data_IF_428296881497
#
_entry.id   IF_428296881497
#
_cell.length_a   1.000
_cell.length_b   1.000
_cell.length_c   1.000
_cell.angle_alpha   90.00
_cell.angle_beta   90.00
_cell.angle_gamma   90.00
#
_symmetry.space_group_name_H-M   'P 1'
#
loop_
_entity.id
_entity.type
_entity.pdbx_description
1 polymer ?
#
# COMPACT_ATOMS: atom_id res chain seq x y z
N UNK A 1 28.68 -7.17 16.60
CA UNK A 1 27.44 -7.07 16.09
C UNK A 1 27.15 -6.58 14.81
N UNK A 2 26.98 -7.57 14.09
CA UNK A 2 26.88 -7.15 12.91
C UNK A 2 26.16 -6.16 12.16
N UNK A 3 26.32 -5.00 11.48
CA UNK A 3 25.62 -3.72 10.75
C UNK A 3 24.17 -4.69 10.02
N UNK A 4 23.35 -4.88 10.51
CA UNK A 4 22.28 -4.89 9.97
C UNK A 4 21.52 -4.13 8.79
N UNK A 5 21.52 -4.55 7.44
CA UNK A 5 21.70 -4.04 6.09
C UNK A 5 19.97 -3.80 6.23
N UNK A 6 19.74 -2.60 6.37
CA UNK A 6 18.73 -1.43 6.02
C UNK A 6 18.24 -1.90 4.43
N UNK A 7 16.98 -2.85 4.45
CA UNK A 7 16.78 -3.12 2.70
C UNK A 7 15.88 -1.87 2.27
N UNK A 8 16.23 -0.62 2.45
CA UNK A 8 16.11 0.15 1.71
C UNK A 8 15.39 0.21 -0.56
N UNK A 9 14.78 -0.70 -0.74
CA UNK A 9 14.51 -1.04 -1.72
C UNK A 9 14.23 0.21 -3.07
N UNK A 10 15.51 0.88 -3.61
CA UNK A 10 15.29 1.72 -4.77
C UNK A 10 14.40 1.43 -5.77
N UNK A 11 13.87 0.37 -5.79
CA UNK A 11 12.75 -0.07 -7.10
C UNK A 11 11.69 0.78 -6.92
N UNK A 12 10.97 0.69 -4.93
CA UNK A 12 10.26 1.84 -4.36
C UNK A 12 10.15 2.90 -5.29
N UNK A 13 10.79 3.26 -5.55
CA UNK A 13 10.82 5.09 -6.42
C UNK A 13 10.46 4.52 -7.54
N UNK A 14 11.09 3.72 -8.20
CA UNK A 14 10.75 3.71 -9.76
C UNK A 14 9.01 3.14 -9.93
N UNK A 15 8.76 2.68 -8.83
CA UNK A 15 7.22 1.48 -8.78
C UNK A 15 6.39 3.22 -8.45
N UNK A 16 6.55 3.90 -7.49
CA UNK A 16 6.19 5.24 -7.28
C UNK A 16 5.62 6.02 -8.40
N UNK A 17 6.88 6.15 -9.21
CA UNK A 17 7.04 6.80 -10.78
C UNK A 17 6.06 6.06 -11.46
N UNK A 18 6.18 5.22 -11.74
CA UNK A 18 5.26 4.14 -12.56
C UNK A 18 3.63 4.08 -12.26
N UNK A 19 3.57 4.13 -10.65
CA UNK A 19 2.06 4.11 -10.46
C UNK A 19 1.34 5.27 -11.11
N UNK A 20 2.25 6.44 -10.58
CA UNK A 20 1.83 7.79 -10.95
C UNK A 20 1.16 8.27 -12.58
N UNK A 21 2.43 7.74 -13.77
CA UNK A 21 2.11 7.85 -14.70
C UNK A 21 0.95 6.74 -15.16
N UNK A 22 0.73 5.79 -14.54
CA UNK A 22 -0.56 5.05 -14.74
C UNK A 22 -1.53 5.45 -14.28
N UNK A 23 -1.92 6.04 -12.99
CA UNK A 23 -2.60 6.73 -12.44
C UNK A 23 -3.47 8.15 -13.45
N UNK A 24 -2.47 8.82 -14.30
CA UNK A 24 -2.60 10.05 -14.90
C UNK A 24 -3.50 9.01 -16.73
N UNK A 25 -2.09 8.09 -16.85
CA UNK A 25 -3.43 7.56 -18.05
C UNK A 25 -4.68 7.25 -17.92
N UNK A 26 -4.72 6.47 -16.70
CA UNK A 26 -5.73 6.00 -16.58
C UNK A 26 -7.10 7.12 -16.29
N UNK A 27 -6.78 7.89 -15.65
CA UNK A 27 -8.09 9.12 -15.74
C UNK A 27 -7.67 9.67 -16.90
N UNK A 28 -6.93 9.72 -17.24
CA UNK A 28 -6.88 10.19 -18.90
C UNK A 28 -8.03 9.25 -19.90
N UNK A 29 -7.92 8.26 -19.76
CA UNK A 29 -8.45 7.03 -20.43
C UNK A 29 -9.98 7.12 -20.09
N UNK A 30 -10.63 7.21 -18.62
CA UNK A 30 -11.44 7.36 -17.96
C UNK A 30 -12.32 8.56 -18.78
N UNK A 31 -11.52 9.84 -18.94
CA UNK A 31 -12.21 10.91 -19.06
C UNK A 31 -12.91 10.66 -20.52
N UNK A 32 -11.70 10.04 -21.16
CA UNK A 32 -12.19 10.05 -22.66
C UNK A 32 -12.94 8.95 -22.72
N UNK A 33 -13.17 7.97 -21.80
CA UNK A 33 -14.59 7.06 -22.14
C UNK A 33 -16.01 7.73 -21.61
N UNK A 34 -15.93 8.70 -20.86
CA UNK A 34 -17.25 9.58 -20.46
C UNK A 34 -17.12 10.00 -21.37
N UNK A 35 -16.19 11.12 -21.98
CA UNK A 35 -17.05 11.92 -22.82
C UNK A 35 -17.09 11.71 -24.65
N UNK A 36 -16.94 9.76 -24.57
CA UNK A 36 -17.11 9.35 -26.18
C UNK A 36 -18.58 8.98 -25.93
N UNK A 37 -18.76 8.48 -24.36
CA UNK A 37 -20.14 7.87 -24.17
C UNK A 37 -21.23 9.21 -24.01
N UNK A 38 -20.59 10.37 -23.55
CA UNK A 38 -21.66 11.50 -23.80
C UNK A 38 -22.71 12.28 -24.88
N UNK A 39 -21.18 11.76 -25.47
CA UNK A 39 -21.59 12.17 -27.21
C UNK A 39 -22.17 11.36 -28.19
N UNK A 40 -22.32 9.83 -27.60
CA UNK A 40 -22.79 9.14 -28.27
C UNK A 40 -24.16 9.29 -27.83
N UNK A 41 -24.34 9.54 -26.48
CA UNK A 41 -25.97 9.57 -25.40
C UNK A 41 -27.14 10.75 -26.59
N UNK A 42 -25.91 11.91 -27.26
CA UNK A 42 -26.53 13.33 -27.33
C UNK A 42 -27.78 13.79 -26.31
N UNK A 43 -27.37 13.47 -25.05
CA UNK A 43 -28.28 14.17 -23.33
C UNK A 43 -27.47 15.48 -23.11
N UNK A 44 -28.14 16.13 -23.08
CA UNK A 44 -27.87 17.40 -22.14
C UNK A 44 -27.27 16.55 -20.95
N UNK A 45 -27.96 15.74 -20.43
CA UNK A 45 -27.39 15.77 -19.42
C UNK A 45 -26.64 14.93 -18.91
N UNK A 46 -26.30 14.22 -19.98
CA UNK A 46 -24.70 12.95 -20.30
C UNK A 46 -23.70 14.04 -20.24
N UNK A 47 -23.71 15.03 -21.09
CA UNK A 47 -23.02 16.41 -21.05
C UNK A 47 -22.24 16.80 -19.80
N UNK A 48 -24.01 17.41 -19.12
CA UNK A 48 -23.42 18.02 -17.93
C UNK A 48 -22.54 16.83 -16.55
N UNK A 49 -22.94 15.84 -16.72
CA UNK A 49 -22.54 14.64 -15.52
C UNK A 49 -21.55 13.90 -16.13
N UNK A 50 -20.98 14.24 -17.27
CA UNK A 50 -20.08 13.19 -17.84
C UNK A 50 -18.56 13.47 -16.35
N UNK A 51 -18.09 14.64 -16.60
CA UNK A 51 -16.97 14.79 -15.88
C UNK A 51 -16.98 14.35 -13.66
N UNK A 52 -17.78 15.10 -13.66
CA UNK A 52 -17.87 14.16 -12.02
C UNK A 52 -18.34 13.02 -12.06
N UNK A 53 -19.37 12.01 -12.99
CA UNK A 53 -19.36 10.71 -13.54
C UNK A 53 -18.01 9.77 -13.48
N UNK A 54 -17.24 10.70 -14.38
CA UNK A 54 -16.18 10.19 -14.73
C UNK A 54 -15.06 9.76 -13.80
N UNK A 55 -14.73 11.03 -12.69
CA UNK A 55 -13.94 11.05 -12.08
C UNK A 55 -14.28 10.47 -10.58
N UNK A 56 -15.71 10.10 -10.34
CA UNK A 56 -15.90 9.19 -9.51
C UNK A 56 -15.68 7.79 -9.82
N UNK A 57 -15.58 7.36 -10.99
CA UNK A 57 -15.59 5.85 -11.83
C UNK A 57 -14.22 5.88 -11.71
N UNK A 58 -13.29 6.75 -12.27
CA UNK A 58 -12.20 6.99 -12.23
C UNK A 58 -11.61 6.32 -10.82
N UNK A 59 -11.45 7.30 -9.94
CA UNK A 59 -11.18 7.19 -8.89
C UNK A 59 -11.23 5.78 -8.16
N UNK A 60 -12.44 4.92 -8.39
CA UNK A 60 -13.27 4.14 -8.09
C UNK A 60 -12.19 2.66 -9.03
N UNK A 61 -12.53 2.71 -10.19
CA UNK A 61 -11.72 1.91 -10.42
C UNK A 61 -10.25 1.88 -10.54
N UNK A 62 -10.05 3.08 -10.53
CA UNK A 62 -8.49 3.17 -9.79
C UNK A 62 -7.94 2.32 -8.18
N UNK A 63 -8.57 2.64 -7.64
CA UNK A 63 -8.79 1.78 -6.00
C UNK A 63 -8.74 0.21 -6.49
N UNK A 64 -9.96 -0.27 -7.15
CA UNK A 64 -9.68 -1.66 -7.58
C UNK A 64 -8.75 -2.07 -8.51
N UNK A 65 -8.32 -1.16 -9.54
CA UNK A 65 -6.48 -1.71 -9.96
C UNK A 65 -5.51 -2.07 -9.15
N UNK A 66 -5.33 -0.86 -8.07
CA UNK A 66 -4.41 -0.85 -6.83
C UNK A 66 -4.44 -2.30 -5.83
N UNK A 67 -6.15 -2.77 -5.97
CA UNK A 67 -6.48 -3.29 -4.84
C UNK A 67 -5.95 -5.09 -5.94
N UNK A 68 -5.72 -5.48 -7.23
CA UNK A 68 -5.30 -6.53 -8.16
C UNK A 68 -4.08 -6.48 -7.81
N UNK A 69 -3.20 -5.12 -8.00
CA UNK A 69 -1.51 -5.17 -8.05
C UNK A 69 -1.27 -5.67 -6.67
N UNK A 70 -1.69 -5.59 -5.85
CA UNK A 70 -0.97 -5.70 -4.49
C UNK A 70 -1.26 -6.95 -4.08
N UNK A 71 -2.62 -7.84 -4.88
CA UNK A 71 -3.12 -9.56 -4.51
C UNK A 71 -2.20 -9.84 -5.51
N UNK A 72 -1.63 -9.73 -6.85
CA UNK A 72 -1.17 -9.83 -8.00
C UNK A 72 0.97 -10.35 -6.72
N UNK A 73 0.73 -8.64 -6.59
CA UNK A 73 2.57 -8.69 -5.79
C UNK A 73 2.12 -9.77 -4.61
N UNK A 74 1.56 -9.60 -3.76
CA UNK A 74 1.73 -10.48 -2.81
C UNK A 74 1.11 -12.32 -3.22
N UNK A 75 0.69 -12.32 -3.91
CA UNK A 75 0.95 -13.79 -4.65
C UNK A 75 1.86 -14.71 -5.44
N UNK A 76 2.15 -13.58 -6.09
CA UNK A 76 4.06 -13.89 -6.36
C UNK A 76 5.13 -13.77 -5.56
N UNK A 77 4.67 -12.55 -4.74
CA UNK A 77 5.83 -12.89 -3.38
C UNK A 77 5.45 -14.40 -2.77
N UNK A 78 4.30 -15.06 -2.16
CA UNK A 78 4.01 -16.55 -1.54
C UNK A 78 4.64 -16.93 -2.41
N UNK A 79 5.06 -17.33 -3.30
CA UNK A 79 5.04 -18.45 -5.01
C UNK A 79 6.67 -18.26 -4.46
N UNK A 80 7.47 -16.91 -4.43
CA UNK A 80 8.52 -17.00 -4.71
C UNK A 80 9.29 -17.11 -4.33
N UNK A 81 8.93 -16.75 -2.90
CA UNK A 81 9.81 -16.35 -1.43
C UNK A 81 9.58 -17.29 -0.87
N UNK A 82 10.63 -16.93 0.35
CA UNK A 82 10.49 -17.80 1.44
C UNK A 82 9.63 -17.43 2.56
N UNK A 83 8.87 -18.33 3.41
CA UNK A 83 8.14 -18.04 5.00
C UNK A 83 8.97 -18.21 5.56
N UNK A 84 8.57 -17.17 6.42
CA UNK A 84 9.76 -16.81 7.70
C UNK A 84 8.83 -16.35 9.01
N UNK A 85 9.17 -16.65 9.76
CA UNK A 85 8.96 -15.94 11.35
C UNK A 85 9.92 -14.85 11.24
N UNK A 86 9.38 -13.36 11.70
CA UNK A 86 10.35 -12.25 12.04
C UNK A 86 9.54 -11.45 13.32
N UNK A 87 10.88 -11.25 14.24
CA UNK A 87 10.10 -10.56 15.68
C UNK A 87 10.14 -8.77 15.54
N UNK A 88 9.42 -8.48 15.84
CA UNK A 88 9.14 -6.96 15.96
C UNK A 88 10.18 -6.09 16.46
N UNK A 89 10.63 -5.32 16.36
CA UNK A 89 11.96 -4.71 16.97
C UNK A 89 11.44 -3.70 17.16
N UNK A 90 10.41 -2.53 16.97
CA UNK A 90 10.08 -1.25 16.60
C UNK A 90 9.10 -1.81 16.33
N UNK A 91 7.49 -0.64 16.99
CA UNK A 91 6.53 -0.72 17.07
C UNK A 91 5.95 0.62 17.61
N UNK A 92 5.39 1.59 16.99
CA UNK A 92 5.10 3.39 17.09
C UNK A 92 3.71 3.27 16.45
N UNK A 93 2.81 3.48 17.49
CA UNK A 93 1.46 4.68 16.76
C UNK A 93 1.30 5.92 16.91
N UNK A 94 1.14 6.70 15.56
CA UNK A 94 1.28 8.19 15.52
C UNK A 94 -0.07 8.63 15.40
N UNK A 95 -0.94 9.39 15.38
CA UNK A 95 -1.73 10.42 14.44
C UNK A 95 -0.66 11.71 13.69
N UNK A 96 -1.27 11.24 12.51
CA UNK A 96 -0.71 12.37 11.92
C UNK A 96 -2.22 13.44 11.61
N UNK A 97 -1.78 14.85 12.03
CA UNK A 97 -2.63 15.32 11.65
C UNK A 97 -2.09 16.16 10.24
N UNK A 98 -3.42 16.35 9.89
CA UNK A 98 -4.31 16.81 7.96
C UNK A 98 -3.53 16.29 7.51
N UNK A 99 -3.04 15.18 7.39
CA UNK A 99 -1.88 14.57 6.08
C UNK A 99 -3.21 13.82 5.22
N UNK A 100 -4.25 13.37 5.39
CA UNK A 100 -5.06 12.69 4.31
C UNK A 100 -5.86 13.50 3.48
N UNK A 101 -6.68 12.73 2.29
CA UNK A 101 -7.49 13.95 1.26
C UNK A 101 -8.28 14.71 2.28
N UNK A 102 -8.44 15.94 1.62
CA UNK A 102 -9.10 16.60 2.79
C UNK A 102 -9.18 17.33 3.98
N UNK A 103 -7.70 17.06 4.18
CA UNK A 103 -7.41 17.75 5.77
C UNK A 103 -8.07 16.72 6.82
N UNK A 104 -8.54 15.12 7.01
CA UNK A 104 -8.30 14.46 7.54
C UNK A 104 -6.80 13.97 8.19
N UNK A 105 -7.22 13.33 9.56
CA UNK A 105 -6.56 13.11 10.38
C UNK A 105 -6.04 11.26 10.02
N UNK A 106 -4.63 11.30 10.11
CA UNK A 106 -4.61 10.03 9.68
C UNK A 106 -3.64 9.09 10.82
N UNK A 107 -3.82 8.19 11.31
CA UNK A 107 -3.47 6.83 12.13
C UNK A 107 -2.40 6.30 11.56
N UNK A 108 -1.07 6.03 12.00
CA UNK A 108 0.30 5.43 11.44
C UNK A 108 0.33 4.72 12.37
N UNK A 109 0.97 3.12 11.63
CA UNK A 109 1.39 2.45 13.14
C UNK A 109 2.67 2.06 12.01
N UNK A 110 3.82 2.30 12.67
CA UNK A 110 5.25 1.83 12.37
C UNK A 110 5.45 0.76 12.27
N UNK A 111 5.91 -0.58 11.45
CA UNK A 111 6.71 -1.67 12.35
C UNK A 111 7.63 -1.78 11.27
N UNK A 112 8.82 -1.93 12.77
CA UNK A 112 10.10 -2.69 12.11
C UNK A 112 10.10 -4.22 12.71
N UNK A 113 10.31 -5.29 11.83
CA UNK A 113 10.78 -6.04 11.83
C UNK A 113 12.32 -6.56 11.69
N UNK A 114 12.79 -7.56 12.18
CA UNK A 114 14.24 -8.52 12.26
C UNK A 114 14.14 -10.06 11.74
N UNK A 115 15.15 -10.14 11.15
CA UNK A 115 14.56 -12.30 10.76
C UNK A 115 16.39 -12.26 9.81
N UNK A 116 16.32 -13.20 10.63
CA UNK A 116 17.75 -14.05 9.67
C UNK A 116 17.19 -14.02 7.77
N UNK A 117 18.12 -13.64 6.93
CA UNK A 117 17.87 -14.01 5.77
C UNK A 117 18.30 -15.11 5.15
N UNK A 118 17.35 -15.82 4.50
CA UNK A 118 17.44 -16.90 3.76
C UNK A 118 18.65 -17.45 3.14
N UNK A 119 18.86 -16.32 2.07
CA UNK A 119 20.27 -16.70 1.01
C UNK A 119 21.64 -16.71 2.11
N UNK A 120 21.57 -15.63 2.81
CA UNK A 120 22.86 -15.31 3.35
C UNK A 120 23.08 -15.34 5.19
N UNK A 121 21.55 -15.96 5.85
CA UNK A 121 21.78 -15.97 7.41
C UNK A 121 22.15 -15.01 8.37
N UNK A 122 22.53 -13.57 7.23
CA UNK A 122 23.16 -12.59 7.48
C UNK A 122 21.33 -11.63 8.56
N UNK A 123 21.80 -11.00 9.92
CA UNK A 123 20.55 -10.00 10.11
C UNK A 123 19.85 -9.25 9.74
N UNK A 124 18.40 -9.04 8.92
CA UNK A 124 17.59 -8.53 7.63
C UNK A 124 16.89 -7.68 8.34
N UNK A 125 16.58 -6.41 8.77
CA UNK A 125 15.50 -5.46 8.92
C UNK A 125 14.46 -5.41 7.83
N UNK A 126 13.61 -5.24 8.07
CA UNK A 126 12.19 -4.63 7.25
C UNK A 126 11.46 -3.62 7.69
N UNK A 127 11.16 -2.15 7.24
CA UNK A 127 9.96 -1.67 7.93
C UNK A 127 8.76 -1.50 6.99
N UNK A 128 7.42 -1.39 7.80
CA UNK A 128 6.31 -1.15 7.01
C UNK A 128 5.65 -0.32 7.71
N UNK A 129 4.81 0.58 7.42
CA UNK A 129 4.29 1.72 7.97
C UNK A 129 2.52 1.42 7.46
N UNK A 130 1.61 1.25 8.23
CA UNK A 130 -0.02 1.25 8.09
C UNK A 130 -0.91 2.42 8.37
N UNK A 131 -1.67 2.81 7.46
CA UNK A 131 -1.94 4.21 7.97
C UNK A 131 -3.57 3.51 7.82
N UNK A 132 -3.95 4.27 8.62
CA UNK A 132 -5.67 4.47 8.52
C UNK A 132 -5.93 5.69 8.94
N UNK A 133 -7.93 5.90 7.96
CA UNK A 133 -8.23 6.95 8.38
C UNK A 133 -8.50 7.25 9.95
N UNK A 134 -8.90 8.65 10.29
CA UNK A 134 -9.30 9.16 11.50
C UNK A 134 -10.39 8.87 12.64
N UNK A 135 -11.18 7.71 11.90
CA UNK A 135 -12.38 7.12 12.43
C UNK A 135 -12.01 5.72 12.80
N UNK A 136 -10.95 5.27 12.17
CA UNK A 136 -10.01 3.80 12.65
C UNK A 136 -9.31 3.87 13.90
N UNK A 137 -9.35 4.27 14.74
CA UNK A 137 -8.22 4.71 15.60
C UNK A 137 -8.10 3.46 16.10
N UNK A 138 -9.40 2.40 16.58
CA UNK A 138 -9.53 1.15 17.20
C UNK A 138 -8.76 0.10 16.46
N UNK A 139 -9.10 0.15 14.98
CA UNK A 139 -8.19 -0.58 14.16
C UNK A 139 -6.79 -0.81 14.07
N UNK A 140 -6.28 0.46 14.21
CA UNK A 140 -5.08 1.26 14.06
C UNK A 140 -4.06 0.92 15.99
N UNK A 141 -4.73 1.05 16.81
CA UNK A 141 -4.59 0.18 17.94
C UNK A 141 -4.28 -1.32 17.85
N UNK A 142 -5.63 -1.84 17.58
CA UNK A 142 -5.25 -2.62 17.79
C UNK A 142 -4.74 -3.89 17.15
N UNK A 143 -3.79 -2.84 15.77
CA UNK A 143 -2.82 -3.88 15.01
C UNK A 143 -1.45 -3.34 15.64
N UNK A 144 -1.22 -2.23 16.21
CA UNK A 144 -0.75 -1.89 17.06
C UNK A 144 -0.09 -2.78 18.28
N UNK A 145 -0.72 -3.31 19.34
CA UNK A 145 -0.58 -4.06 20.28
C UNK A 145 -0.63 -5.24 19.83
N UNK A 146 -1.12 -6.25 18.67
CA UNK A 146 -1.08 -7.31 18.21
C UNK A 146 0.53 -7.55 17.45
N UNK A 147 1.14 -6.35 17.20
CA UNK A 147 2.36 -5.75 16.68
C UNK A 147 3.72 -5.28 17.30
N UNK A 148 3.31 -5.51 18.54
CA UNK A 148 4.12 -5.31 20.17
C UNK A 148 5.38 -5.91 19.89
N UNK A 149 6.15 -5.31 20.10
CA UNK A 149 7.92 -5.23 20.81
C UNK A 149 7.69 -6.84 21.06
N UNK A 150 8.65 -7.98 20.61
CA UNK A 150 8.98 -8.96 20.74
C UNK A 150 7.64 -9.78 20.00
N UNK A 151 6.93 -9.66 19.44
CA UNK A 151 5.95 -10.27 18.96
C UNK A 151 6.26 -11.16 17.72
N UNK A 152 6.30 -12.06 16.81
CA UNK A 152 6.63 -12.85 16.07
C UNK A 152 5.32 -12.71 14.92
N UNK A 153 5.68 -11.87 13.77
CA UNK A 153 4.82 -11.98 12.52
C UNK A 153 5.12 -12.54 10.69
N UNK A 154 4.32 -13.27 10.73
CA UNK A 154 4.52 -13.96 9.41
C UNK A 154 5.06 -12.62 8.09
N UNK A 155 6.66 -12.84 7.95
CA UNK A 155 7.13 -12.61 6.57
C UNK A 155 7.53 -13.15 5.19
N UNK A 156 7.65 -12.68 3.97
CA UNK A 156 8.02 -13.49 2.98
C UNK A 156 8.70 -12.68 2.38
N UNK A 157 10.60 -13.63 1.82
CA UNK A 157 11.64 -12.79 1.82
C UNK A 157 12.03 -13.50 0.63
N UNK A 158 11.93 -12.76 -0.30
CA UNK A 158 12.68 -13.26 -1.73
C UNK A 158 13.70 -11.94 -2.22
N UNK A 159 14.98 -12.29 -2.53
CA UNK A 159 16.06 -11.80 -2.66
C UNK A 159 16.31 -10.58 -1.41
N UNK A 160 16.05 -9.14 -2.32
CA UNK A 160 16.39 -8.43 -1.10
C UNK A 160 15.15 -7.47 -1.09
N UNK A 161 14.41 -8.31 -1.37
CA UNK A 161 12.84 -7.84 -1.03
C UNK A 161 11.96 -8.50 0.59
N UNK A 162 11.13 -8.03 1.35
CA UNK A 162 10.53 -8.68 2.42
C UNK A 162 9.21 -8.14 2.21
N UNK A 163 8.10 -8.74 2.81
CA UNK A 163 6.84 -8.27 2.56
C UNK A 163 6.31 -9.13 3.89
N UNK A 164 5.52 -8.59 4.65
CA UNK A 164 4.81 -8.63 6.05
C UNK A 164 3.47 -9.40 5.28
N UNK A 165 3.53 -10.60 5.58
CA UNK A 165 2.06 -11.51 5.07
C UNK A 165 1.04 -11.17 5.82
N UNK A 166 0.77 -10.13 6.14
CA UNK A 166 -0.70 -9.62 6.96
C UNK A 166 -1.63 -9.68 5.69
N UNK A 167 -2.75 -9.73 6.20
CA UNK A 167 -3.99 -9.87 5.17
C UNK A 167 -4.45 -8.62 4.63
N UNK A 168 -4.34 -7.77 5.76
CA UNK A 168 -4.61 -5.95 6.13
C UNK A 168 -4.16 -5.32 4.75
N UNK A 169 -5.08 -4.96 3.74
CA UNK A 169 -4.48 -3.91 3.06
C UNK A 169 -4.25 -2.92 3.93
N UNK A 170 -3.09 -1.86 3.66
CA UNK A 170 -2.74 -0.53 4.35
C UNK A 170 -3.44 0.68 2.82
N UNK A 171 -3.26 1.63 3.76
CA UNK A 171 -4.16 3.12 2.28
C UNK A 171 -2.88 2.98 1.31
N UNK A 172 -3.70 3.38 0.29
CA UNK A 172 -2.89 4.06 -1.12
C UNK A 172 -1.46 4.43 -0.77
N UNK A 173 -1.17 4.27 -0.10
CA UNK A 173 0.87 4.82 -0.59
C UNK A 173 1.62 3.42 -0.13
N UNK A 174 0.51 2.51 0.85
CA UNK A 174 1.34 1.51 1.36
C UNK A 174 1.47 0.42 0.47
N UNK A 175 1.57 0.19 -0.63
CA UNK A 175 1.40 -1.21 -1.75
C UNK A 175 2.89 -1.23 -1.73
N UNK A 176 3.92 -0.61 -1.46
CA UNK A 176 5.08 -0.92 -1.74
C UNK A 176 5.76 -1.60 -0.85
#
# INVERSE_FOLDING_TARGET
MGRSRKMLDPMALVWMLGVVVAAVAFMGGALNLGAAVARWTDSQLAMALFLPVSIVLGAGGWMLVLAAAWRLRRNYLRRAGTAMSAVVVESDLRCQQGRAVLNFDLWRVRVEVQFPHPDSGGDARVQKQFFYPQFHEVKARALAERLSVGSSVPVVVHKKSALFDIPKRPVWVDIW
#
